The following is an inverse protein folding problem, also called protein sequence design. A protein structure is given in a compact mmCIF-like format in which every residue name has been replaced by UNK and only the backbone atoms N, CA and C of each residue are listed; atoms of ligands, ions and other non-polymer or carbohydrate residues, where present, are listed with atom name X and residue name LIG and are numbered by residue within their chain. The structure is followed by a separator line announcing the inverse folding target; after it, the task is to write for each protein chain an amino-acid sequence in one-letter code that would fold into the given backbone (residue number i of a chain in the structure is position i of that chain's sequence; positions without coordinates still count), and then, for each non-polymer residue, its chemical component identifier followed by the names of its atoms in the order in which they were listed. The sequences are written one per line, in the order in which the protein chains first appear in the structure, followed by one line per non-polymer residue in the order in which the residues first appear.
data_IF_566322341492
#
_entry.id   IF_566322341492
#
_cell.length_a   1.000
_cell.length_b   1.000
_cell.length_c   1.000
_cell.angle_alpha   90.00
_cell.angle_beta   90.00
_cell.angle_gamma   90.00
#
_symmetry.space_group_name_H-M   'P 1'
#
loop_
_entity.id
_entity.type
_entity.pdbx_description
1 polymer ?
#
# COMPACT_ATOMS: atom_id res chain seq x y z
N UNK A 1 -24.94 -6.93 -12.52
CA UNK A 1 -24.02 -7.46 -11.61
C UNK A 1 -23.87 -6.32 -10.37
N UNK A 2 -24.61 -7.43 -9.72
CA UNK A 2 -24.86 -6.85 -7.84
C UNK A 2 -24.03 -7.79 -7.00
N UNK A 3 -22.72 -7.06 -6.79
CA UNK A 3 -21.95 -7.58 -5.79
C UNK A 3 -21.80 -6.02 -5.15
N UNK A 4 -21.62 -6.04 -4.00
CA UNK A 4 -22.16 -4.94 -2.73
C UNK A 4 -20.72 -4.09 -2.87
N UNK A 5 -19.38 -4.49 -3.75
CA UNK A 5 -18.43 -3.49 -4.40
C UNK A 5 -19.00 -2.61 -5.25
N UNK A 6 -19.40 -2.98 -6.52
CA UNK A 6 -20.10 -2.39 -7.45
C UNK A 6 -21.41 -1.00 -6.76
N UNK A 7 -22.36 -1.93 -5.79
CA UNK A 7 -23.49 -0.56 -5.59
C UNK A 7 -22.49 0.17 -4.65
N UNK A 8 -21.49 0.13 -3.57
CA UNK A 8 -20.57 1.15 -3.23
C UNK A 8 -20.09 2.14 -3.54
N UNK A 9 -19.17 1.37 -5.04
CA UNK A 9 -18.18 2.52 -5.73
C UNK A 9 -19.51 3.11 -6.81
N UNK A 10 -20.62 2.74 -7.29
CA UNK A 10 -21.84 3.51 -7.94
C UNK A 10 -22.33 4.54 -6.99
N UNK A 11 -22.67 4.18 -5.77
CA UNK A 11 -23.05 5.38 -4.99
C UNK A 11 -21.68 6.47 -4.37
N UNK A 12 -20.63 5.94 -4.65
CA UNK A 12 -19.45 6.90 -4.24
C UNK A 12 -18.85 6.92 -2.60
N UNK A 13 -19.41 5.42 -2.07
CA UNK A 13 -18.63 4.88 -0.86
C UNK A 13 -17.74 4.50 -0.95
N UNK A 14 -16.88 4.63 -1.37
CA UNK A 14 -15.48 4.08 -1.18
C UNK A 14 -14.89 5.19 -2.09
N UNK A 15 -13.37 5.19 -1.01
CA UNK A 15 -12.16 6.83 -0.79
C UNK A 15 -11.50 6.45 -2.09
N UNK A 16 -10.76 5.34 -2.08
CA UNK A 16 -10.14 4.52 -3.28
C UNK A 16 -10.98 3.08 -3.69
N UNK A 17 -10.71 3.47 -5.24
CA UNK A 17 -11.15 1.60 -5.26
C UNK A 17 -9.97 1.27 -6.96
N UNK A 18 -9.45 -0.29 -6.82
CA UNK A 18 -9.08 -0.56 -7.52
C UNK A 18 -9.59 -1.86 -8.26
N UNK A 19 -8.51 -2.34 -9.25
CA UNK A 19 -8.81 -3.95 -9.71
C UNK A 19 -7.76 -4.59 -9.87
N UNK A 20 -7.34 -5.41 -9.01
CA UNK A 20 -5.89 -6.45 -9.47
C UNK A 20 -5.87 -8.06 -9.12
N UNK A 21 -5.25 -8.75 -9.79
CA UNK A 21 -5.12 -10.21 -9.61
C UNK A 21 -6.54 -10.65 -9.51
N UNK A 22 -7.45 -9.93 -10.56
CA UNK A 22 -8.66 -10.50 -10.98
C UNK A 22 -9.73 -10.44 -9.34
N UNK A 23 -8.89 -9.34 -8.46
CA UNK A 23 -10.15 -9.21 -7.22
C UNK A 23 -10.29 -7.17 -7.46
N UNK A 24 -11.48 -7.51 -6.36
CA UNK A 24 -11.61 -5.55 -6.58
C UNK A 24 -11.82 -5.48 -5.19
N UNK A 25 -11.01 -4.19 -4.85
CA UNK A 25 -10.38 -3.60 -3.65
C UNK A 25 -11.34 -2.38 -3.45
N UNK A 26 -11.62 -1.86 -1.85
CA UNK A 26 -12.21 -0.84 -2.25
C UNK A 26 -11.38 -0.20 -0.75
N UNK A 27 -11.54 1.09 -0.56
CA UNK A 27 -11.31 1.44 0.60
C UNK A 27 -12.58 2.10 0.96
N UNK A 28 -13.22 2.54 2.23
CA UNK A 28 -14.18 2.67 1.94
C UNK A 28 -14.45 4.55 2.47
N UNK A 29 -15.41 5.15 2.26
CA UNK A 29 -15.70 6.91 2.30
C UNK A 29 -15.20 7.04 3.64
N UNK A 30 -15.27 6.26 4.79
CA UNK A 30 -15.05 6.25 6.42
C UNK A 30 -13.78 6.90 6.63
N UNK A 31 -12.78 6.54 5.85
CA UNK A 31 -11.39 7.32 6.40
C UNK A 31 -10.90 8.44 6.28
N UNK A 32 -12.28 9.11 5.26
CA UNK A 32 -11.87 11.12 5.07
C UNK A 32 -12.70 10.99 6.79
N UNK A 33 -13.39 10.21 7.44
CA UNK A 33 -13.99 11.26 8.32
C UNK A 33 -12.95 10.64 9.78
N UNK A 34 -12.16 9.68 9.73
CA UNK A 34 -11.17 9.41 10.44
C UNK A 34 -9.70 10.67 10.35
N UNK A 35 -9.80 10.90 9.05
CA UNK A 35 -8.64 11.82 8.90
C UNK A 35 -9.03 13.25 8.72
N UNK A 36 -10.20 13.64 8.93
CA UNK A 36 -10.86 14.89 10.03
C UNK A 36 -11.35 14.72 10.98
N UNK A 37 -11.13 13.77 11.94
CA UNK A 37 -11.08 13.39 13.42
C UNK A 37 -9.61 13.61 13.85
N UNK A 38 -8.80 13.47 12.98
CA UNK A 38 -7.23 13.40 13.46
C UNK A 38 -6.89 12.33 13.76
N UNK A 39 -7.27 11.39 13.15
CA UNK A 39 -6.64 9.49 13.26
C UNK A 39 -5.73 9.45 12.06
N UNK A 40 -4.59 8.51 11.98
CA UNK A 40 -3.76 8.41 11.31
C UNK A 40 -4.52 7.02 10.54
N UNK A 41 -4.56 6.91 9.15
CA UNK A 41 -4.69 5.80 8.32
C UNK A 41 -4.35 5.18 7.68
N UNK A 42 -3.77 3.90 8.27
CA UNK A 42 -2.62 3.06 7.16
C UNK A 42 -3.29 2.14 6.78
N UNK A 43 -3.24 1.97 4.98
CA UNK A 43 -3.86 1.42 4.10
C UNK A 43 -2.74 0.45 3.55
N UNK A 44 -3.03 -1.00 3.47
CA UNK A 44 -2.25 -1.47 2.30
C UNK A 44 -3.08 -1.66 0.89
N UNK A 45 -1.65 -0.73 0.10
CA UNK A 45 -2.42 -0.03 -1.25
C UNK A 45 -1.70 -1.09 -2.42
N UNK A 46 -2.16 -0.85 -3.76
CA UNK A 46 -1.35 -1.16 -4.94
C UNK A 46 -0.27 0.17 -5.41
N UNK A 47 0.62 -0.22 -5.59
CA UNK A 47 1.68 0.65 -6.34
C UNK A 47 0.91 1.12 -7.68
N UNK A 48 0.43 0.22 -8.48
CA UNK A 48 -0.65 0.82 -9.39
C UNK A 48 -1.38 1.93 -9.41
N UNK A 49 -2.00 2.21 -7.91
CA UNK A 49 -3.14 2.92 -7.68
C UNK A 49 -2.43 4.17 -7.11
N UNK A 50 -1.24 4.47 -6.35
CA UNK A 50 -0.72 5.51 -6.34
C UNK A 50 -1.10 6.90 -6.53
N UNK A 51 -1.57 6.95 -8.37
CA UNK A 51 -2.02 7.99 -8.45
C UNK A 51 -3.14 8.40 -8.26
N UNK A 52 -4.13 7.89 -7.69
CA UNK A 52 -5.29 8.00 -7.40
C UNK A 52 -5.58 8.23 -5.89
N UNK A 53 -4.71 7.50 -4.85
CA UNK A 53 -4.52 7.83 -3.84
C UNK A 53 -3.42 9.55 -3.92
N UNK A 54 -3.14 10.08 -4.59
CA UNK A 54 -2.45 11.59 -4.33
C UNK A 54 -2.96 12.20 -4.84
N UNK A 55 -3.88 11.85 -6.32
CA UNK A 55 -4.78 13.20 -6.44
C UNK A 55 -5.94 12.93 -5.12
N UNK A 56 -6.09 12.53 -4.63
CA UNK A 56 -7.33 12.40 -3.39
C UNK A 56 -6.47 13.15 -2.11
N UNK A 57 -5.16 12.99 -1.35
CA UNK A 57 -5.19 12.98 -0.31
C UNK A 57 -3.39 14.41 -0.26
N UNK A 58 -3.23 14.26 -1.72
CA UNK A 58 -2.23 15.23 -1.54
C UNK A 58 -1.14 15.33 -0.65
N UNK A 59 -1.15 16.43 0.08
CA UNK A 59 -0.16 16.65 1.48
C UNK A 59 -0.45 15.76 2.02
N UNK A 60 -1.88 15.44 2.67
CA UNK A 60 -2.08 14.49 3.64
C UNK A 60 -1.41 12.49 3.40
N UNK A 61 -1.53 12.58 2.18
CA UNK A 61 -0.48 11.30 1.46
C UNK A 61 0.70 11.09 2.26
N UNK A 62 1.15 10.35 3.21
CA UNK A 62 2.41 9.52 2.93
C UNK A 62 2.41 8.05 2.62
N UNK A 63 3.06 8.67 1.10
CA UNK A 63 3.56 7.12 0.32
C UNK A 63 4.86 6.65 0.76
N UNK A 64 4.36 5.14 0.85
CA UNK A 64 5.35 4.54 1.56
C UNK A 64 5.45 3.22 0.74
N UNK A 65 6.58 2.69 0.03
CA UNK A 65 7.06 1.84 -0.91
C UNK A 65 8.02 0.52 -0.03
N UNK A 66 7.37 -0.15 -0.11
CA UNK A 66 7.73 -1.93 0.55
C UNK A 66 8.34 -2.41 -0.61
N UNK A 67 10.17 -2.32 -0.62
CA UNK A 67 11.08 -3.02 -0.95
C UNK A 67 11.78 -4.13 -0.73
N UNK A 68 12.05 -5.25 -1.39
CA UNK A 68 13.04 -6.54 -1.07
C UNK A 68 13.61 -7.06 -2.03
N UNK A 69 14.74 -7.02 -1.82
CA UNK A 69 15.52 -7.94 -2.93
C UNK A 69 14.93 -9.19 -3.41
N UNK A 70 15.67 -9.27 -5.03
CA UNK A 70 14.37 -10.40 -5.41
C UNK A 70 15.15 -12.16 -4.94
N UNK A 71 16.13 -12.12 -3.83
CA UNK A 71 17.16 -13.00 -3.27
C UNK A 71 16.09 -13.18 -2.21
N UNK A 72 15.78 -12.31 -1.37
CA UNK A 72 15.34 -12.36 0.13
C UNK A 72 13.45 -12.94 -0.70
N UNK A 73 12.83 -12.14 -1.25
CA UNK A 73 11.55 -12.17 -1.77
C UNK A 73 11.43 -13.62 -1.89
N UNK A 74 12.45 -14.30 -3.05
CA UNK A 74 12.45 -15.57 -3.34
C UNK A 74 12.32 -16.68 -2.28
N UNK A 75 13.19 -16.36 -1.23
CA UNK A 75 13.76 -17.63 -0.10
C UNK A 75 12.26 -17.19 0.60
N UNK A 76 11.59 -16.15 0.78
CA UNK A 76 10.40 -15.86 1.35
C UNK A 76 8.83 -16.35 1.06
N UNK A 77 9.56 -16.55 -0.13
CA UNK A 77 7.88 -17.25 -0.66
C UNK A 77 8.31 -18.53 -1.04
N UNK A 78 9.26 -19.43 -1.27
CA UNK A 78 9.96 -20.72 -1.06
C UNK A 78 9.19 -21.04 0.40
N UNK A 79 9.41 -20.42 1.69
CA UNK A 79 9.92 -20.79 2.59
C UNK A 79 8.13 -20.92 3.59
N UNK A 80 7.17 -20.20 2.76
CA UNK A 80 5.90 -20.08 2.93
C UNK A 80 5.30 -21.85 2.72
N UNK A 81 5.49 -21.99 1.17
CA UNK A 81 5.07 -23.21 0.37
C UNK A 81 3.79 -22.90 0.28
N UNK A 82 3.09 -21.67 -0.20
CA UNK A 82 1.94 -21.53 -0.67
C UNK A 82 2.01 -21.64 -2.08
N UNK A 83 3.13 -21.28 -3.00
CA UNK A 83 3.16 -21.05 -3.92
C UNK A 83 4.15 -21.87 -4.86
N UNK A 84 3.94 -22.26 -6.29
CA UNK A 84 4.52 -23.03 -6.97
C UNK A 84 6.00 -22.49 -7.59
N UNK A 85 6.92 -22.94 -8.13
CA UNK A 85 7.86 -22.20 -8.39
C UNK A 85 7.50 -21.23 -10.06
N UNK A 86 6.94 -21.65 -10.78
CA UNK A 86 5.84 -20.50 -11.97
C UNK A 86 5.25 -19.44 -11.23
N UNK A 87 4.43 -19.71 -9.69
CA UNK A 87 4.04 -18.28 -9.61
C UNK A 87 4.96 -17.37 -8.97
N UNK A 88 5.98 -18.40 -8.25
CA UNK A 88 7.02 -17.76 -7.26
C UNK A 88 7.66 -16.36 -8.63
N UNK A 89 7.96 -17.16 -9.47
CA UNK A 89 8.52 -16.69 -10.66
C UNK A 89 7.57 -15.45 -11.32
N UNK A 90 6.52 -15.65 -11.15
CA UNK A 90 5.44 -14.70 -12.02
C UNK A 90 5.37 -13.43 -10.85
N UNK A 91 5.48 -13.97 -9.67
CA UNK A 91 5.43 -13.03 -8.36
C UNK A 91 6.29 -12.03 -8.00
N UNK A 92 7.56 -12.84 -8.56
CA UNK A 92 9.43 -11.74 -8.86
C UNK A 92 9.29 -11.11 -10.03
N UNK A 93 8.82 -11.01 -11.30
CA UNK A 93 8.75 -10.79 -12.09
C UNK A 93 7.85 -9.34 -12.27
N UNK A 94 6.33 -9.51 -11.64
CA UNK A 94 5.54 -8.71 -11.26
C UNK A 94 6.03 -7.45 -10.00
N UNK A 95 6.99 -8.17 -9.18
CA UNK A 95 7.87 -7.05 -8.28
C UNK A 95 8.92 -5.67 -9.00
N UNK A 96 9.46 -6.38 -9.93
CA UNK A 96 10.55 -6.36 -10.36
C UNK A 96 9.94 -4.75 -11.22
N UNK A 97 8.56 -5.39 -11.83
CA UNK A 97 8.16 -4.61 -12.42
C UNK A 97 7.58 -2.86 -12.62
N UNK A 98 7.57 -3.01 -11.14
CA UNK A 98 7.30 -1.60 -10.02
C UNK A 98 8.30 -0.75 -9.83
N UNK A 99 9.42 0.27 -10.09
CA UNK A 99 10.08 0.81 -9.56
C UNK A 99 9.58 1.88 -8.46
N UNK A 100 9.54 2.04 -7.44
CA UNK A 100 9.14 3.30 -6.24
C UNK A 100 9.18 4.65 -6.98
N UNK A 101 8.54 5.01 -7.78
CA UNK A 101 8.27 6.57 -7.82
C UNK A 101 8.05 7.70 -6.88
N UNK A 102 8.30 8.83 -6.23
CA UNK A 102 7.40 9.57 -5.64
C UNK A 102 6.99 9.24 -4.16
N UNK A 103 7.87 8.40 -3.48
CA UNK A 103 7.07 7.46 -2.60
C UNK A 103 8.60 7.09 -1.37
N UNK A 104 8.82 7.55 -0.07
CA UNK A 104 9.58 6.99 0.56
C UNK A 104 9.56 5.16 0.76
N UNK A 105 11.23 4.69 -0.23
CA UNK A 105 11.22 3.21 0.27
C UNK A 105 11.59 2.87 1.91
N UNK A 106 10.88 2.10 2.10
CA UNK A 106 10.49 0.71 3.03
C UNK A 106 11.41 -0.43 2.68
N UNK A 107 13.11 -0.65 3.37
CA UNK A 107 13.81 -1.94 2.52
C UNK A 107 13.13 -2.63 4.21
N UNK A 108 12.54 -3.95 3.21
CA UNK A 108 12.35 -5.08 4.05
C UNK A 108 12.71 -6.16 4.16
N UNK A 109 14.54 -6.42 3.49
CA UNK A 109 15.18 -7.45 3.59
C UNK A 109 15.46 -7.83 4.88
N UNK A 110 15.74 -6.72 5.89
CA UNK A 110 15.73 -7.25 7.16
C UNK A 110 14.33 -7.82 7.85
N UNK A 111 14.64 -7.52 9.48
CA UNK A 111 13.66 -8.92 10.59
C UNK A 111 12.55 -7.36 10.36
N UNK A 112 11.34 -7.83 10.51
CA UNK A 112 10.00 -7.32 10.64
C UNK A 112 9.95 -6.37 11.44
N UNK A 113 10.83 -6.20 12.37
CA UNK A 113 11.20 -4.74 13.67
C UNK A 113 12.16 -4.18 12.90
N UNK A 114 13.30 -4.09 12.44
CA UNK A 114 13.42 -3.08 11.68
C UNK A 114 12.87 -2.03 10.76
N UNK A 115 11.87 -3.18 9.87
CA UNK A 115 10.81 -2.32 9.40
C UNK A 115 10.04 -1.93 9.78
N UNK A 116 9.39 -1.98 10.77
CA UNK A 116 8.59 -1.34 11.44
C UNK A 116 9.21 -0.38 12.48
N UNK A 117 10.32 0.04 12.70
CA UNK A 117 10.97 0.80 13.52
C UNK A 117 11.27 1.86 12.43
N UNK A 118 11.11 1.14 11.03
CA UNK A 118 11.61 2.18 10.14
C UNK A 118 10.33 3.88 9.83
N UNK A 119 9.38 2.25 9.64
CA UNK A 119 7.90 3.28 9.46
C UNK A 119 7.26 4.13 10.13
N UNK A 120 7.79 3.94 11.62
CA UNK A 120 7.43 4.28 12.41
C UNK A 120 8.08 5.72 12.71
N UNK A 121 9.36 5.92 12.28
CA UNK A 121 10.05 6.61 11.99
C UNK A 121 9.74 7.63 10.91
N UNK A 122 9.12 6.98 9.76
CA UNK A 122 8.18 7.66 8.46
C UNK A 122 7.29 8.90 9.30
N UNK A 123 6.12 7.86 9.78
CA UNK A 123 5.15 8.26 10.27
C UNK A 123 5.43 10.04 11.51
N UNK A 124 6.37 9.52 12.22
CA UNK A 124 6.63 10.53 13.42
C UNK A 124 6.89 12.28 12.47
N UNK A 125 7.95 11.61 11.54
CA UNK A 125 8.67 12.51 10.67
C UNK A 125 7.31 13.36 10.06
N UNK A 126 6.94 12.75 8.96
CA UNK A 126 5.27 13.22 8.86
C UNK A 126 4.36 13.87 9.43
N UNK A 127 4.51 13.72 10.35
CA UNK A 127 3.40 14.27 11.89
C UNK A 127 3.54 15.44 12.07
N UNK A 128 5.09 15.96 12.38
CA UNK A 128 6.34 17.23 12.69
C UNK A 128 5.77 18.12 11.31
N UNK A 129 6.33 17.90 10.41
CA UNK A 129 5.78 18.69 9.05
C UNK A 129 4.88 19.27 8.89
N UNK A 130 3.44 18.51 9.75
CA UNK A 130 2.60 18.60 9.62
C UNK A 130 1.68 19.64 10.67
N UNK A 131 2.42 19.55 12.22
CA UNK A 131 2.40 20.58 13.06
C UNK A 131 3.16 21.66 13.16
N UNK A 132 3.57 22.25 12.10
CA UNK A 132 4.77 23.76 11.77
C UNK A 132 4.38 24.37 10.72
N UNK A 133 2.77 24.29 10.03
CA UNK A 133 2.10 24.86 9.55
C UNK A 133 1.05 25.72 10.18
#
# INVERSE_FOLDING_TARGET
MSGSFFTRAGQNLLALSWHANGLYYGVGIEIDLWLHAGFDVVVNGSRAHLPQARARYQSALLPVCLQVSPEILRQRLENRGRENASEINARLARAARYTPQDCHTLNNDGSLRQSVDTLLTLIHQKEKHHACL
#
